data_IF_206855934266
#
_entry.id   IF_206855934266
#
_cell.length_a   1.000
_cell.length_b   1.000
_cell.length_c   1.000
_cell.angle_alpha   90.00
_cell.angle_beta   90.00
_cell.angle_gamma   90.00
#
_symmetry.space_group_name_H-M   'P 1'
#
loop_
_entity.id
_entity.type
_entity.pdbx_description
1 polymer ?
#
# COMPACT_ATOMS: atom_id res chain seq x y z
N UNK A 1 14.29 -36.71 1.10
CA UNK A 1 15.03 -35.76 0.60
C UNK A 1 14.07 -34.82 0.10
N UNK A 2 14.67 -33.51 1.19
CA UNK A 2 13.69 -32.43 0.68
C UNK A 2 14.20 -31.58 -0.64
N UNK A 3 13.71 -31.07 -1.77
CA UNK A 3 14.33 -30.40 -2.55
C UNK A 3 14.40 -28.98 -2.04
N UNK A 4 15.53 -28.43 -2.63
CA UNK A 4 15.99 -26.96 -1.91
C UNK A 4 15.52 -26.49 -2.96
N UNK A 5 14.26 -25.17 -2.66
CA UNK A 5 14.09 -24.53 -4.10
C UNK A 5 14.81 -23.36 -4.19
N UNK A 6 15.09 -23.25 -5.92
CA UNK A 6 15.82 -22.38 -5.97
C UNK A 6 15.40 -21.03 -6.34
N UNK A 7 15.15 -19.96 -5.63
CA UNK A 7 15.03 -18.58 -5.81
C UNK A 7 15.60 -17.91 -6.70
N UNK A 8 16.57 -18.35 -7.42
CA UNK A 8 17.67 -17.39 -7.73
C UNK A 8 16.76 -16.39 -8.95
N UNK A 9 15.76 -17.13 -9.80
CA UNK A 9 14.57 -16.45 -10.68
C UNK A 9 14.11 -14.89 -9.88
N UNK A 10 13.47 -15.05 -8.78
CA UNK A 10 13.01 -14.54 -7.96
C UNK A 10 13.96 -13.36 -7.73
N UNK A 11 14.81 -13.79 -6.84
CA UNK A 11 16.60 -12.69 -6.49
C UNK A 11 16.08 -11.50 -7.77
N UNK A 12 16.70 -12.46 -8.78
CA UNK A 12 17.28 -11.23 -10.03
C UNK A 12 15.57 -10.47 -10.44
N UNK A 13 14.72 -10.85 -10.19
CA UNK A 13 13.35 -10.24 -10.52
C UNK A 13 13.43 -9.15 -9.89
N UNK A 14 13.45 -9.53 -8.68
CA UNK A 14 13.81 -8.51 -7.42
C UNK A 14 14.24 -6.96 -7.85
N UNK A 15 15.72 -7.81 -8.37
CA UNK A 15 16.98 -6.87 -8.30
C UNK A 15 16.75 -5.89 -9.43
N UNK A 16 15.54 -6.30 -11.02
CA UNK A 16 15.44 -6.12 -11.52
C UNK A 16 14.09 -4.46 -11.57
N UNK A 17 13.88 -4.87 -10.55
CA UNK A 17 12.37 -4.06 -10.66
C UNK A 17 12.53 -3.72 -9.19
N UNK A 18 13.36 -3.33 -8.58
CA UNK A 18 14.18 -2.95 -7.19
C UNK A 18 13.60 -1.51 -6.99
N UNK A 19 13.96 -0.29 -8.31
CA UNK A 19 13.90 0.78 -8.30
C UNK A 19 12.22 1.45 -9.11
N UNK A 20 11.38 -0.14 -9.47
CA UNK A 20 10.07 -0.04 -9.66
C UNK A 20 9.08 0.50 -8.67
N UNK A 21 10.02 -0.54 -7.77
CA UNK A 21 9.37 -1.20 -6.20
C UNK A 21 9.45 0.23 -4.73
N UNK A 22 10.56 0.54 -5.25
CA UNK A 22 10.98 2.50 -4.56
C UNK A 22 10.11 3.37 -4.99
N UNK A 23 9.90 3.74 -6.54
CA UNK A 23 9.30 4.50 -6.51
C UNK A 23 7.24 4.63 -6.22
N UNK A 24 6.99 3.19 -6.30
CA UNK A 24 5.61 2.99 -5.76
C UNK A 24 5.40 3.13 -4.50
N UNK A 25 6.74 2.67 -3.40
CA UNK A 25 6.64 3.00 -1.73
C UNK A 25 6.77 4.83 -1.83
N UNK A 26 7.23 5.45 -2.60
CA UNK A 26 7.66 6.47 -2.54
C UNK A 26 6.14 7.48 -3.09
N UNK A 27 5.47 6.69 -3.89
CA UNK A 27 4.40 7.47 -4.04
C UNK A 27 3.22 7.11 -3.39
N UNK A 28 2.89 6.15 -2.55
CA UNK A 28 2.30 5.67 -2.13
C UNK A 28 2.38 6.63 -0.37
N UNK A 29 3.42 6.79 0.14
CA UNK A 29 3.73 7.85 1.27
C UNK A 29 3.61 9.08 1.17
N UNK A 30 3.44 9.50 -0.15
CA UNK A 30 3.81 11.12 -0.36
C UNK A 30 1.81 11.40 -0.55
N UNK A 31 1.22 10.64 -0.12
CA UNK A 31 -0.15 10.98 -0.05
C UNK A 31 -0.34 10.84 1.65
N UNK A 32 -0.49 11.40 2.35
CA UNK A 32 -1.03 11.64 3.52
C UNK A 32 -1.95 10.91 4.28
N UNK A 33 -1.97 10.09 5.20
CA UNK A 33 -2.95 9.47 5.99
C UNK A 33 -3.01 9.27 7.97
N UNK A 34 -2.62 10.75 8.04
CA UNK A 34 -2.15 10.31 9.49
C UNK A 34 -3.51 10.75 10.28
N UNK A 35 -3.88 10.17 11.21
CA UNK A 35 -4.77 9.98 11.85
C UNK A 35 -4.73 9.50 13.09
N UNK A 36 -5.42 11.06 13.97
CA UNK A 36 -6.32 11.87 13.06
C UNK A 36 -5.33 13.03 12.20
N UNK A 37 -6.18 13.84 11.19
CA UNK A 37 -7.52 13.45 11.36
C UNK A 37 -8.33 12.29 10.35
N UNK A 38 -7.32 11.58 9.84
CA UNK A 38 -8.27 10.20 9.32
C UNK A 38 -8.44 10.89 8.35
N UNK A 39 -8.21 11.57 6.91
CA UNK A 39 -9.02 11.60 5.70
C UNK A 39 -8.13 10.69 4.79
N UNK A 40 -8.41 9.30 4.41
CA UNK A 40 -7.66 8.12 3.85
C UNK A 40 -8.08 8.14 2.53
N UNK A 41 -9.41 8.27 2.28
CA UNK A 41 -9.46 8.06 0.70
C UNK A 41 -8.87 8.61 -0.17
N UNK A 42 -8.40 9.66 -0.32
CA UNK A 42 -7.10 10.20 -1.23
C UNK A 42 -6.26 9.38 -1.73
N UNK A 43 -5.65 8.91 -0.48
CA UNK A 43 -5.16 7.50 -0.38
C UNK A 43 -5.04 6.35 -1.06
N UNK A 44 -6.30 6.14 -0.95
CA UNK A 44 -6.69 4.57 -1.56
C UNK A 44 -7.09 4.91 -2.81
N UNK A 45 -7.43 6.20 -3.55
CA UNK A 45 -7.86 6.63 -4.98
C UNK A 45 -6.61 6.55 -5.43
N UNK A 46 -5.11 6.75 -4.97
CA UNK A 46 -3.55 7.05 -5.22
C UNK A 46 -3.32 5.60 -6.06
N UNK A 47 -3.67 4.98 -4.43
CA UNK A 47 -3.15 3.29 -4.44
C UNK A 47 -3.64 2.76 -5.47
N UNK A 48 -5.23 2.82 -5.76
CA UNK A 48 -5.98 2.10 -6.99
C UNK A 48 -5.54 2.54 -8.17
N UNK A 49 -4.99 3.79 -8.01
CA UNK A 49 -4.59 4.29 -9.90
C UNK A 49 -2.90 3.55 -9.98
N UNK A 50 -2.02 3.58 -8.89
CA UNK A 50 -0.86 2.84 -9.03
C UNK A 50 -0.67 1.32 -9.36
N UNK A 51 -1.90 1.05 -8.85
CA UNK A 51 -2.11 -0.51 -8.94
C UNK A 51 -2.38 -1.04 -10.36
N UNK A 52 -3.05 -0.05 -11.19
CA UNK A 52 -3.38 -0.39 -12.17
C UNK A 52 -1.75 -0.71 -13.41
N UNK A 53 -1.22 0.53 -13.32
CA UNK A 53 0.28 0.04 -13.82
C UNK A 53 0.84 -1.19 -13.93
N UNK A 54 0.67 -1.75 -12.38
CA UNK A 54 0.75 -3.26 -12.48
C UNK A 54 -0.09 -4.31 -13.10
N UNK A 55 -1.30 -3.77 -13.58
CA UNK A 55 -2.22 -4.92 -14.02
C UNK A 55 -3.21 -5.33 -13.24
N UNK A 56 -3.23 -4.46 -12.13
CA UNK A 56 -4.60 -4.72 -11.21
C UNK A 56 -5.79 -3.85 -11.22
N UNK A 57 -6.80 -4.28 -10.99
CA UNK A 57 -8.02 -3.58 -10.89
C UNK A 57 -8.58 -3.58 -9.28
N UNK A 58 -8.70 -2.44 -8.60
CA UNK A 58 -8.78 -2.76 -6.92
C UNK A 58 -9.75 -2.38 -6.96
N UNK A 59 -10.63 -3.06 -6.53
CA UNK A 59 -12.84 -2.85 -5.22
C UNK A 59 -12.28 -1.77 -5.13
N UNK A 60 -12.97 -0.68 -5.25
CA UNK A 60 -12.84 0.33 -3.77
C UNK A 60 -14.30 -0.08 -2.95
N UNK A 61 -14.16 0.27 -1.83
CA UNK A 61 -15.04 0.16 -0.70
C UNK A 61 -15.32 1.23 0.68
N UNK A 62 -15.86 2.25 0.27
CA UNK A 62 -16.32 3.41 0.91
C UNK A 62 -17.04 3.27 2.02
N UNK A 63 -16.31 3.58 3.43
CA UNK A 63 -17.08 3.47 4.40
C UNK A 63 -18.03 4.67 4.83
N UNK A 64 -19.23 4.39 4.88
CA UNK A 64 -20.33 4.92 5.26
C UNK A 64 -19.62 6.59 6.03
N UNK A 65 -20.13 7.64 5.50
CA UNK A 65 -19.71 8.74 6.58
C UNK A 65 -20.49 8.96 7.91
N UNK A 66 -21.09 8.29 8.30
CA UNK A 66 -21.74 8.66 9.42
C UNK A 66 -20.85 7.23 10.35
N UNK A 67 -20.61 6.32 9.75
CA UNK A 67 -19.12 5.10 10.50
C UNK A 67 -18.01 6.05 10.64
N UNK A 68 -17.64 6.31 9.69
CA UNK A 68 -16.16 7.18 9.68
C UNK A 68 -16.34 8.44 10.97
N UNK A 69 -17.30 8.84 10.74
CA UNK A 69 -17.61 10.41 11.61
C UNK A 69 -17.64 9.77 13.34
N UNK A 70 -18.12 8.62 13.54
CA UNK A 70 -18.42 8.21 14.85
C UNK A 70 -17.04 7.87 15.42
N UNK A 71 -16.26 7.09 14.57
CA UNK A 71 -14.62 7.35 15.08
C UNK A 71 -14.01 8.43 15.17
N UNK A 72 -14.22 9.52 14.66
CA UNK A 72 -13.37 10.96 14.85
C UNK A 72 -12.64 10.68 13.55
N UNK A 73 -12.89 10.30 12.54
CA UNK A 73 -12.22 10.52 11.04
C UNK A 73 -12.95 11.13 10.10
N UNK A 74 -12.28 11.13 9.06
CA UNK A 74 -13.11 11.81 8.01
C UNK A 74 -13.39 11.44 6.50
N UNK A 75 -12.75 10.18 6.12
CA UNK A 75 -12.91 9.22 4.83
C UNK A 75 -11.86 7.84 5.11
N UNK A 76 -12.52 6.89 4.97
CA UNK A 76 -11.80 5.64 4.69
C UNK A 76 -12.44 5.40 3.23
N UNK A 77 -11.41 4.39 2.46
CA UNK A 77 -11.96 3.55 1.65
C UNK A 77 -11.23 2.69 1.64
N UNK A 78 -11.43 1.29 1.82
CA UNK A 78 -10.95 -0.07 1.94
C UNK A 78 -10.65 -0.86 0.38
N UNK A 79 -9.83 -1.22 0.04
CA UNK A 79 -9.31 -2.11 -1.60
C UNK A 79 -9.02 -3.25 -1.22
N UNK A 80 -9.59 -3.71 -2.24
CA UNK A 80 -9.66 -5.01 -2.56
C UNK A 80 -9.19 -5.45 -3.91
N UNK A 81 -8.10 -6.60 -4.02
CA UNK A 81 -7.65 -6.95 -5.17
C UNK A 81 -7.85 -8.66 -5.35
N UNK A 82 -8.46 -9.04 -6.47
CA UNK A 82 -8.81 -10.04 -6.49
C UNK A 82 -7.67 -10.80 -7.70
N UNK A 83 -6.95 -11.59 -7.75
CA UNK A 83 -6.15 -12.23 -8.68
C UNK A 83 -6.00 -13.74 -8.82
N UNK A 84 -6.62 -13.88 -9.91
CA UNK A 84 -7.05 -15.79 -9.66
C UNK A 84 -5.71 -15.97 -10.61
N UNK A 85 -4.86 -17.15 -10.15
CA UNK A 85 -3.70 -17.76 -10.71
C UNK A 85 -4.00 -18.86 -11.82
N UNK A 86 -5.26 -20.02 -11.02
CA UNK A 86 -5.55 -20.96 -11.68
C UNK A 86 -6.68 -21.61 -10.88
N UNK A 87 -7.42 -22.50 -10.57
CA UNK A 87 -8.55 -23.66 -10.39
C UNK A 87 -8.06 -24.48 -9.32
N UNK A 88 -8.97 -23.98 -8.48
CA UNK A 88 -8.90 -25.33 -7.25
C UNK A 88 -7.75 -25.52 -6.01
N UNK A 89 -7.06 -24.28 -6.08
CA UNK A 89 -5.58 -24.51 -5.44
C UNK A 89 -6.49 -23.80 -4.04
N UNK A 90 -5.79 -23.13 -3.42
CA UNK A 90 -5.43 -22.37 -2.02
C UNK A 90 -5.76 -20.90 -2.31
N UNK A 91 -6.75 -20.33 -1.78
CA UNK A 91 -6.54 -18.71 -1.81
C UNK A 91 -5.28 -17.96 -0.30
N UNK A 92 -4.83 -17.47 -1.28
CA UNK A 92 -3.35 -16.25 0.13
C UNK A 92 -4.42 -15.26 -0.03
N UNK A 93 -4.63 -14.85 1.25
CA UNK A 93 -5.25 -12.82 1.34
C UNK A 93 -3.74 -12.42 2.58
N UNK A 94 -3.76 -11.32 1.76
CA UNK A 94 -2.60 -10.70 2.16
C UNK A 94 -3.63 -9.19 2.44
N UNK A 95 -3.26 -8.69 3.95
CA UNK A 95 -3.87 -7.54 4.53
C UNK A 95 -2.50 -6.43 5.03
N UNK A 96 -2.93 -5.43 4.44
CA UNK A 96 -2.02 -3.93 5.00
C UNK A 96 -3.18 -2.84 5.23
N UNK A 97 -2.49 -1.98 6.23
CA UNK A 97 -3.42 -0.72 6.42
C UNK A 97 -2.54 0.54 5.62
N UNK A 98 -3.13 1.08 4.99
CA UNK A 98 -2.49 2.39 4.79
C UNK A 98 -2.22 3.57 5.53
N UNK A 99 -3.18 3.73 7.19
CA UNK A 99 -2.93 4.46 7.70
C UNK A 99 -1.89 4.69 8.53
N UNK A 100 -1.33 6.19 8.98
CA UNK A 100 -0.21 6.40 10.02
C UNK A 100 -0.90 6.85 11.22
N UNK A 101 -0.02 6.95 12.38
CA UNK A 101 -0.07 7.99 13.91
C UNK A 101 0.33 9.12 13.08
N UNK A 102 -0.02 10.29 13.48
CA UNK A 102 0.54 11.49 13.10
C UNK A 102 2.38 11.89 12.98
N UNK A 103 2.70 12.33 12.85
CA UNK A 103 4.55 12.49 13.21
C UNK A 103 5.03 13.13 14.13
N UNK A 104 5.92 12.53 14.88
CA UNK A 104 6.60 13.19 15.68
C UNK A 104 7.15 14.80 15.71
N UNK A 105 7.41 15.76 16.33
CA UNK A 105 8.36 16.74 16.23
C UNK A 105 10.11 16.29 15.91
N UNK A 106 10.99 17.29 15.67
CA UNK A 106 12.18 17.37 15.51
C UNK A 106 12.56 16.57 14.45
N UNK A 107 11.95 16.32 13.32
CA UNK A 107 11.93 15.80 12.05
C UNK A 107 13.28 16.40 11.28
N UNK A 108 14.39 15.49 10.66
CA UNK A 108 15.25 15.95 9.70
C UNK A 108 14.87 16.01 8.40
N UNK A 109 13.85 15.38 8.32
CA UNK A 109 13.19 14.27 6.44
C UNK A 109 11.67 15.23 6.69
N UNK A 110 10.93 15.92 5.32
CA UNK A 110 9.77 16.12 5.59
C UNK A 110 9.18 14.33 5.48
N UNK A 111 7.90 14.11 6.93
CA UNK A 111 7.69 12.94 6.71
C UNK A 111 6.79 12.06 5.64
N UNK A 112 6.16 13.05 4.77
CA UNK A 112 5.05 12.63 3.36
C UNK A 112 6.60 12.87 2.48
N UNK A 113 7.49 13.04 2.40
CA UNK A 113 8.40 13.46 1.69
C UNK A 113 8.68 12.59 0.53
N UNK A 114 8.92 11.33 1.15
CA UNK A 114 9.41 10.03 0.61
C UNK A 114 10.92 10.11 0.03
N UNK A 115 11.78 10.90 0.78
CA UNK A 115 13.13 10.92 0.19
C UNK A 115 13.85 9.42 0.52
N UNK A 116 14.96 8.90 -0.69
CA UNK A 116 15.45 8.01 -0.01
C UNK A 116 16.95 9.20 0.28
N UNK A 117 17.47 8.69 1.25
CA UNK A 117 18.82 9.07 1.84
C UNK A 117 19.99 7.35 1.93
N UNK A 118 20.98 8.21 2.02
CA UNK A 118 21.65 6.95 2.24
C UNK A 118 21.92 6.42 4.19
N UNK A 119 21.91 5.37 4.22
CA UNK A 119 22.02 4.83 5.95
C UNK A 119 23.31 4.82 6.66
#
# INVERSE_FOLDING_TARGET
>A
MTATTDYSALDAWIDQHFDEEVAFLQALVRVPTDTPPGNNAPHAERTAELLKDFGFDAEKHAVPAADVQAYGMESITNLIVRRPYGRGGKTIALNAHGDVVPPGEARTHAPSGADTVAG
#
